data_IF_319918317693
#
_entry.id   IF_319918317693
#
_cell.length_a   1.000
_cell.length_b   1.000
_cell.length_c   1.000
_cell.angle_alpha   90.00
_cell.angle_beta   90.00
_cell.angle_gamma   90.00
#
_symmetry.space_group_name_H-M   'P 1'
#
loop_
_entity.id
_entity.type
_entity.pdbx_description
1 polymer ?
#
# COMPACT_ATOMS: atom_id res chain seq x y z
N UNK A 1 9.31 -3.08 -8.42
CA UNK A 1 9.61 -3.59 -7.51
C UNK A 1 8.67 -4.47 -6.63
N UNK A 2 7.74 -3.43 -6.46
CA UNK A 2 6.86 -4.13 -5.15
C UNK A 2 5.99 -5.31 -5.80
N UNK A 3 5.83 -5.70 -6.61
CA UNK A 3 4.85 -7.18 -7.46
C UNK A 3 6.72 -8.02 -6.89
N UNK A 4 7.69 -7.95 -6.89
CA UNK A 4 8.95 -8.71 -6.98
C UNK A 4 8.73 -9.12 -4.83
N UNK A 5 8.49 -8.32 -4.41
CA UNK A 5 8.38 -8.11 -2.86
C UNK A 5 6.91 -8.80 -2.40
N UNK A 6 5.76 -8.57 -3.35
CA UNK A 6 4.22 -9.40 -3.00
C UNK A 6 4.44 -11.08 -3.28
N UNK A 7 5.62 -11.16 -4.25
CA UNK A 7 5.56 -12.52 -5.19
C UNK A 7 6.38 -13.34 -4.01
N UNK A 8 7.69 -12.95 -3.12
CA UNK A 8 8.22 -13.26 -2.10
C UNK A 8 7.95 -13.43 -0.93
N UNK A 9 6.89 -12.80 -0.32
CA UNK A 9 6.76 -12.49 0.71
C UNK A 9 4.98 -12.93 0.99
N UNK A 10 4.67 -12.24 -0.03
CA UNK A 10 2.42 -12.64 0.08
C UNK A 10 2.29 -11.61 -0.10
N UNK A 11 1.04 -11.46 -0.55
CA UNK A 11 -0.02 -10.08 -0.79
C UNK A 11 -0.64 -9.62 0.26
N UNK A 12 -0.38 -10.35 1.30
CA UNK A 12 -0.85 -9.67 2.80
C UNK A 12 -0.17 -8.76 3.55
N UNK A 13 1.08 -8.55 3.32
CA UNK A 13 1.89 -8.06 4.16
C UNK A 13 2.54 -6.80 3.55
N UNK A 14 2.15 -5.96 2.52
CA UNK A 14 2.36 -4.93 2.00
C UNK A 14 1.10 -3.78 2.00
N UNK A 15 1.28 -2.58 2.93
CA UNK A 15 0.38 -1.33 2.24
C UNK A 15 0.99 -0.50 1.64
N UNK A 16 0.06 0.50 1.12
CA UNK A 16 0.72 1.82 1.10
C UNK A 16 0.43 3.01 1.98
N UNK A 17 1.77 3.20 2.13
CA UNK A 17 1.76 4.52 2.84
C UNK A 17 2.09 6.11 2.60
N UNK A 18 1.31 7.10 2.21
CA UNK A 18 2.11 8.17 1.87
C UNK A 18 2.97 9.20 2.40
N UNK A 19 3.78 8.80 3.51
CA UNK A 19 4.97 9.81 4.15
C UNK A 19 4.19 10.92 4.53
N UNK A 20 3.10 11.26 4.86
CA UNK A 20 2.93 12.92 5.01
C UNK A 20 2.62 13.29 6.35
N UNK A 21 3.05 14.42 6.44
CA UNK A 21 3.88 15.46 5.84
C UNK A 21 4.82 15.65 6.41
N UNK A 22 5.88 14.39 5.48
CA UNK A 22 7.52 14.49 6.14
C UNK A 22 8.12 15.42 4.86
N UNK A 23 9.03 15.84 4.60
CA UNK A 23 9.31 16.84 2.99
C UNK A 23 9.78 16.10 2.20
N UNK A 24 9.97 14.29 2.31
CA UNK A 24 10.59 13.59 1.34
C UNK A 24 8.97 13.33 0.53
N UNK A 25 7.60 13.63 1.17
CA UNK A 25 7.01 13.02 0.91
C UNK A 25 6.81 13.50 0.00
N UNK A 26 6.63 12.48 -1.82
CA UNK A 26 6.18 12.88 -3.23
C UNK A 26 4.95 13.43 -2.98
N UNK A 27 4.16 14.25 -2.42
CA UNK A 27 3.16 14.51 -2.34
C UNK A 27 2.82 15.86 -3.84
N UNK A 28 1.90 16.26 -4.32
CA UNK A 28 1.05 15.46 -4.41
C UNK A 28 0.92 14.25 -5.61
N UNK A 29 1.93 14.10 -5.78
CA UNK A 29 2.01 12.76 -7.33
C UNK A 29 1.69 11.73 -6.49
N UNK A 30 2.66 11.35 -5.54
CA UNK A 30 2.51 9.79 -5.23
C UNK A 30 1.40 8.72 -4.92
N UNK A 31 0.38 9.74 -4.97
CA UNK A 31 -1.03 8.44 -5.46
C UNK A 31 -0.72 8.24 -6.67
N UNK A 32 -0.66 9.22 -7.91
CA UNK A 32 -0.91 8.32 -9.74
C UNK A 32 0.56 7.72 -9.33
N UNK A 33 1.17 7.23 -9.30
CA UNK A 33 2.40 6.73 -9.49
C UNK A 33 2.29 4.90 -8.66
N UNK A 34 1.39 5.01 -7.74
CA UNK A 34 0.92 4.03 -7.16
C UNK A 34 -0.16 2.99 -8.15
N UNK A 35 -1.18 4.13 -8.60
CA UNK A 35 -2.24 3.55 -9.39
C UNK A 35 -1.98 3.56 -10.55
N UNK A 36 -0.74 3.90 -11.30
CA UNK A 36 0.12 3.59 -12.53
C UNK A 36 0.81 2.56 -12.91
N UNK A 37 0.86 1.49 -11.71
CA UNK A 37 1.46 0.04 -11.21
C UNK A 37 0.64 -0.93 -12.28
N UNK A 38 1.32 -1.78 -13.12
CA UNK A 38 0.82 -2.96 -13.43
C UNK A 38 0.49 -4.15 -12.48
N UNK A 39 -0.28 -4.63 -11.69
CA UNK A 39 -0.80 -5.28 -11.15
C UNK A 39 -2.10 -5.74 -11.09
N UNK A 40 -2.08 -7.36 -10.55
CA UNK A 40 -3.62 -8.12 -10.14
C UNK A 40 -4.40 -6.66 -9.56
N UNK A 41 -6.08 -6.93 -9.76
CA UNK A 41 -6.25 -6.15 -9.11
C UNK A 41 -7.00 -6.48 -7.69
N UNK A 42 -6.82 -7.90 -7.58
CA UNK A 42 -6.61 -8.29 -6.37
C UNK A 42 -5.72 -8.03 -5.21
N UNK A 43 -4.86 -7.70 -5.74
CA UNK A 43 -3.24 -7.65 -5.21
C UNK A 43 -3.19 -5.93 -5.11
N UNK A 44 -4.06 -5.29 -5.96
CA UNK A 44 -3.99 -3.80 -5.79
C UNK A 44 -5.17 -3.41 -4.33
N UNK A 45 -5.84 -4.26 -4.21
CA UNK A 45 -7.14 -4.16 -3.70
C UNK A 45 -6.42 -4.19 -1.85
N UNK A 46 -5.94 -5.10 -1.65
CA UNK A 46 -5.10 -5.45 -0.37
C UNK A 46 -3.65 -4.69 -0.08
N UNK A 47 -3.13 -4.00 -1.01
CA UNK A 47 -2.13 -2.70 -1.03
C UNK A 47 -2.56 -1.61 -0.07
N UNK A 48 -3.84 -1.62 -0.84
CA UNK A 48 -4.62 0.06 -1.10
C UNK A 48 -5.43 0.39 0.36
N UNK A 49 -6.30 -0.76 0.57
CA UNK A 49 -7.26 -0.85 1.81
C UNK A 49 -7.27 -2.22 2.39
N UNK A 50 -7.24 -3.36 2.19
CA UNK A 50 -8.10 -4.78 3.15
C UNK A 50 -6.39 -4.67 4.35
N UNK A 51 -5.25 -4.81 3.91
CA UNK A 51 -3.95 -5.21 4.33
C UNK A 51 -4.27 -3.68 5.78
N UNK A 52 -4.27 -2.43 5.38
CA UNK A 52 -4.35 -1.37 6.15
C UNK A 52 -5.50 -1.47 6.98
N UNK A 53 -6.83 -2.05 6.77
CA UNK A 53 -7.78 -2.01 7.73
C UNK A 53 -7.68 -3.48 8.76
N UNK A 54 -6.69 -4.51 8.30
CA UNK A 54 -6.73 -5.18 9.46
C UNK A 54 -5.53 -4.95 10.08
N UNK A 55 -4.54 -4.52 10.07
CA UNK A 55 -3.64 -3.67 10.45
C UNK A 55 -4.15 -2.41 11.88
N UNK A 56 -4.86 -1.90 11.19
CA UNK A 56 -5.36 -0.72 11.97
C UNK A 56 -6.72 -1.45 13.10
N UNK A 57 -7.06 -2.38 12.64
CA UNK A 57 -8.46 -3.00 13.48
C UNK A 57 -7.45 -3.39 14.44
N UNK A 58 -6.51 -4.35 14.53
CA UNK A 58 -6.04 -4.67 15.19
C UNK A 58 -5.25 -4.29 16.17
N UNK A 59 -4.80 -2.49 15.83
CA UNK A 59 -3.91 -1.86 16.43
C UNK A 59 -5.18 -0.68 17.71
N UNK A 60 -6.33 -1.21 17.96
CA UNK A 60 -7.03 -0.53 18.57
C UNK A 60 -7.30 0.83 17.94
N UNK A 61 -7.29 1.15 16.62
CA UNK A 61 -7.61 2.79 16.06
C UNK A 61 -9.22 2.56 15.76
N UNK A 62 -10.10 1.66 16.06
CA UNK A 62 -11.56 1.90 15.71
C UNK A 62 -12.07 3.46 16.12
#
# INVERSE_FOLDING_TARGET
MTNAVADLLGDDLLMYASDYPHGESHFPKSTGIVLGWEMPETRRRKLLWDNACRLYTRSGLS
#
